data_IF_070144824972
#
_entry.id   IF_070144824972
#
_cell.length_a   1.000
_cell.length_b   1.000
_cell.length_c   1.000
_cell.angle_alpha   90.00
_cell.angle_beta   90.00
_cell.angle_gamma   90.00
#
_symmetry.space_group_name_H-M   'P 1'
#
loop_
_entity.id
_entity.type
_entity.pdbx_description
1 polymer ?
#
# COMPACT_ATOMS: atom_id res chain seq x y z
N UNK A 1 3.42 -15.12 5.97
CA UNK A 1 4.34 -15.90 5.82
C UNK A 1 5.57 -15.47 5.92
N UNK A 2 6.70 -16.54 6.26
CA UNK A 2 7.77 -16.33 6.25
C UNK A 2 8.67 -15.97 3.92
N UNK A 3 7.71 -16.32 3.86
CA UNK A 3 8.27 -16.08 2.01
C UNK A 3 7.45 -15.49 1.27
N UNK A 4 7.55 -15.14 0.51
CA UNK A 4 6.78 -14.54 -0.80
C UNK A 4 6.32 -15.99 -1.97
N UNK A 5 5.80 -16.72 -1.55
CA UNK A 5 5.82 -17.93 -2.59
C UNK A 5 6.94 -18.35 -2.87
N UNK A 6 8.28 -17.65 -2.64
CA UNK A 6 9.27 -18.30 -3.58
C UNK A 6 10.13 -17.27 -4.68
N UNK A 7 9.05 -16.01 -4.97
CA UNK A 7 9.37 -15.07 -5.59
C UNK A 7 9.55 -13.89 -4.84
N UNK A 8 10.53 -12.66 -5.49
CA UNK A 8 10.89 -11.28 -4.98
C UNK A 8 10.04 -10.50 -5.92
N UNK A 9 9.09 -9.34 -5.01
CA UNK A 9 8.68 -8.13 -5.71
C UNK A 9 9.55 -7.83 -6.67
N UNK A 10 8.44 -7.37 -7.71
CA UNK A 10 6.94 -6.88 -8.11
C UNK A 10 6.60 -8.70 -8.04
N UNK A 11 6.63 -9.62 -8.04
CA UNK A 11 5.91 -11.19 -7.72
C UNK A 11 5.42 -10.69 -7.00
N UNK A 12 4.01 -11.59 -6.84
CA UNK A 12 3.21 -12.08 -5.49
C UNK A 12 2.99 -13.27 -5.66
N UNK A 13 3.58 -14.43 -4.85
CA UNK A 13 3.26 -15.92 -4.57
C UNK A 13 3.11 -16.84 -6.21
N UNK A 14 4.47 -15.69 -7.04
CA UNK A 14 4.07 -16.35 -8.25
C UNK A 14 3.69 -15.73 -9.65
N UNK A 15 2.70 -15.06 -8.74
CA UNK A 15 2.15 -13.83 -10.31
C UNK A 15 2.93 -12.37 -10.31
N UNK A 16 3.04 -12.19 -11.56
CA UNK A 16 3.28 -10.64 -12.23
C UNK A 16 2.45 -10.50 -12.62
N UNK A 17 2.50 -8.71 -12.36
CA UNK A 17 1.08 -8.10 -13.20
C UNK A 17 1.90 -7.64 -14.43
N UNK A 18 1.00 -7.39 -15.57
CA UNK A 18 1.14 -7.60 -17.00
C UNK A 18 2.11 -8.98 -17.91
N UNK A 19 2.30 -9.73 -16.64
CA UNK A 19 2.83 -11.24 -17.78
C UNK A 19 1.91 -12.18 -17.57
N UNK A 20 1.57 -12.66 -16.00
CA UNK A 20 0.78 -13.37 -15.91
C UNK A 20 -0.44 -13.77 -16.17
N UNK A 21 -1.05 -15.03 -16.83
CA UNK A 21 -2.19 -14.89 -17.38
C UNK A 21 -3.05 -15.27 -16.14
N UNK A 22 -4.61 -14.89 -16.36
CA UNK A 22 -5.38 -15.42 -15.52
C UNK A 22 -5.33 -16.77 -15.62
N UNK A 23 -5.30 -17.38 -16.51
CA UNK A 23 -5.48 -19.00 -16.31
C UNK A 23 -4.63 -19.54 -15.09
N UNK A 24 -3.21 -18.84 -15.23
CA UNK A 24 -2.01 -19.16 -14.36
C UNK A 24 -2.53 -19.10 -12.86
N UNK A 25 -2.49 -17.50 -13.01
CA UNK A 25 -2.88 -17.40 -11.57
C UNK A 25 -4.04 -18.01 -10.90
N UNK A 26 -5.04 -18.83 -11.40
CA UNK A 26 -6.05 -19.70 -10.87
C UNK A 26 -5.45 -21.34 -10.80
N UNK A 27 -4.43 -21.20 -11.40
CA UNK A 27 -3.81 -22.70 -10.72
C UNK A 27 -3.07 -22.48 -9.96
N UNK A 28 -2.13 -21.16 -9.67
CA UNK A 28 -1.06 -20.77 -8.52
C UNK A 28 -2.47 -20.62 -7.45
N UNK A 29 -3.00 -19.97 -7.74
CA UNK A 29 -4.23 -19.52 -6.33
C UNK A 29 -5.15 -20.56 -5.75
N UNK A 30 -5.41 -21.76 -6.89
CA UNK A 30 -6.53 -22.46 -6.34
C UNK A 30 -6.01 -23.83 -4.90
N UNK A 31 -4.72 -23.81 -4.85
CA UNK A 31 -4.26 -24.37 -3.82
C UNK A 31 -4.43 -23.91 -2.38
N UNK A 32 -4.30 -22.97 -2.62
CA UNK A 32 -3.98 -21.87 -0.96
C UNK A 32 -5.52 -21.01 -0.30
N UNK A 33 -6.30 -21.33 -1.60
CA UNK A 33 -7.98 -20.43 -0.76
C UNK A 33 -8.85 -20.60 -1.80
N UNK A 34 -9.76 -20.16 -1.48
CA UNK A 34 -11.28 -19.93 -2.21
C UNK A 34 -10.89 -18.95 -2.75
N UNK A 35 -10.96 -18.74 -4.18
CA UNK A 35 -11.42 -17.70 -5.18
C UNK A 35 -12.86 -17.59 -5.12
N UNK A 36 -12.71 -16.45 -4.36
CA UNK A 36 -14.75 -16.11 -4.32
C UNK A 36 -14.67 -14.53 -4.97
N UNK A 37 -15.75 -14.60 -5.38
CA UNK A 37 -17.06 -14.33 -6.25
C UNK A 37 -16.21 -12.99 -7.42
N UNK A 38 -17.28 -13.40 -8.47
CA UNK A 38 -16.43 -12.22 -9.69
C UNK A 38 -17.85 -11.19 -9.53
N UNK A 39 -17.27 -9.49 -8.96
CA UNK A 39 -17.72 -8.56 -9.19
C UNK A 39 -16.91 -8.06 -10.06
N UNK A 40 -18.19 -8.06 -11.71
CA UNK A 40 -17.54 -6.68 -12.52
C UNK A 40 -18.21 -5.39 -11.67
N UNK A 41 -16.69 -4.82 -11.66
CA UNK A 41 -16.93 -3.85 -11.24
C UNK A 41 -16.64 -2.68 -12.50
N UNK A 42 -17.33 -1.94 -12.90
CA UNK A 42 -16.56 -0.70 -13.79
C UNK A 42 -15.57 -0.11 -13.22
N UNK A 43 -14.06 -0.59 -12.95
CA UNK A 43 -13.34 0.70 -12.75
C UNK A 43 -13.31 1.74 -13.57
N UNK A 44 -13.15 3.09 -13.58
CA UNK A 44 -13.56 3.91 -14.68
C UNK A 44 -12.69 4.03 -15.84
N UNK A 45 -11.21 3.84 -15.72
CA UNK A 45 -10.28 3.42 -16.83
C UNK A 45 -10.29 1.88 -17.62
N UNK A 46 -11.11 0.91 -17.24
CA UNK A 46 -10.75 -0.22 -17.56
C UNK A 46 -11.62 -1.29 -17.55
N UNK A 47 -11.77 -2.55 -18.44
CA UNK A 47 -13.29 -3.50 -18.25
C UNK A 47 -12.30 -4.39 -17.57
N UNK A 48 -12.09 -4.67 -16.63
CA UNK A 48 -11.16 -5.23 -15.27
C UNK A 48 -12.34 -6.31 -14.37
N UNK A 49 -11.53 -6.82 -14.06
CA UNK A 49 -12.49 -8.50 -13.57
C UNK A 49 -11.64 -8.21 -11.39
N UNK A 50 -12.32 -8.24 -10.70
CA UNK A 50 -11.76 -7.84 -9.64
C UNK A 50 -12.14 -9.57 -8.92
N UNK A 51 -11.36 -9.98 -8.16
CA UNK A 51 -11.34 -11.16 -7.81
C UNK A 51 -10.69 -11.40 -6.25
N UNK A 52 -12.03 -11.90 -5.36
CA UNK A 52 -11.34 -11.51 -3.97
C UNK A 52 -10.74 -13.06 -4.05
N UNK A 53 -9.48 -12.93 -3.01
CA UNK A 53 -8.92 -13.92 -1.83
C UNK A 53 -9.50 -14.29 -0.91
N UNK A 54 -10.65 -15.65 -0.23
CA UNK A 54 -10.61 -15.35 1.17
C UNK A 54 -9.72 -16.48 1.54
N UNK A 55 -8.71 -16.14 2.74
CA UNK A 55 -7.81 -17.39 2.85
C UNK A 55 -8.67 -17.89 4.19
N UNK A 56 -9.19 -19.08 4.38
CA UNK A 56 -10.26 -19.63 5.25
C UNK A 56 -9.91 -20.10 6.30
N UNK A 57 -8.43 -20.19 6.47
CA UNK A 57 -7.62 -20.66 7.44
C UNK A 57 -7.11 -19.34 8.59
N UNK A 58 -7.27 -18.44 7.92
CA UNK A 58 -6.98 -17.29 9.22
C UNK A 58 -7.46 -16.21 9.72
N UNK A 59 -8.90 -16.67 9.45
CA UNK A 59 -9.97 -16.18 10.58
C UNK A 59 -9.97 -14.54 10.50
N UNK A 60 -9.27 -13.77 9.42
CA UNK A 60 -9.78 -12.44 8.82
C UNK A 60 -9.74 -12.62 7.74
N UNK A 61 -10.32 -11.84 6.78
CA UNK A 61 -10.44 -11.69 5.15
C UNK A 61 -9.53 -10.59 4.83
N UNK A 62 -8.35 -11.33 4.17
CA UNK A 62 -7.15 -10.32 3.60
C UNK A 62 -8.11 -10.04 2.23
N UNK A 63 -8.47 -8.81 2.58
CA UNK A 63 -9.23 -8.57 0.64
C UNK A 63 -7.87 -8.58 -0.60
N UNK A 64 -7.22 -9.61 -0.58
CA UNK A 64 -6.46 -9.63 -2.02
C UNK A 64 -7.23 -9.47 -3.27
N UNK A 65 -6.80 -8.58 -3.93
CA UNK A 65 -7.69 -8.13 -5.09
C UNK A 65 -6.56 -8.37 -6.13
N UNK A 66 -7.10 -9.19 -7.67
CA UNK A 66 -6.69 -8.96 -8.64
C UNK A 66 -6.99 -8.73 -9.67
N UNK A 67 -6.69 -7.58 -10.71
CA UNK A 67 -7.24 -7.28 -11.77
C UNK A 67 -6.70 -7.59 -12.61
N UNK A 68 -7.63 -8.04 -13.76
CA UNK A 68 -7.64 -8.94 -15.11
C UNK A 68 -8.04 -7.84 -16.06
N UNK A 69 -7.74 -7.78 -16.72
CA UNK A 69 -7.81 -7.02 -18.39
C UNK A 69 -7.12 -7.93 -19.76
N UNK A 70 -7.87 -8.90 -20.66
CA UNK A 70 -7.44 -8.72 -21.54
C UNK A 70 -6.99 -10.66 -21.20
N UNK A 71 -7.74 -11.40 -19.83
CA UNK A 71 -7.12 -12.34 -19.67
C UNK A 71 -5.14 -12.52 -18.95
N UNK A 72 -5.33 -11.16 -18.73
CA UNK A 72 -3.80 -11.17 -18.00
C UNK A 72 -4.29 -10.37 -16.49
N UNK A 73 -3.16 -10.62 -15.59
CA UNK A 73 -3.47 -10.12 -14.64
C UNK A 73 -2.56 -8.88 -14.67
N UNK A 74 -3.50 -7.68 -14.49
CA UNK A 74 -2.61 -6.21 -14.78
C UNK A 74 -2.09 -5.10 -13.43
N UNK A 75 -3.16 -5.79 -12.42
CA UNK A 75 -2.35 -4.98 -10.73
C UNK A 75 -3.28 -6.12 -9.73
N UNK A 76 -2.82 -6.12 -8.54
CA UNK A 76 -2.55 -6.88 -7.17
C UNK A 76 -2.68 -5.87 -6.46
N UNK A 77 -3.54 -6.09 -5.56
CA UNK A 77 -3.83 -5.42 -4.52
C UNK A 77 -4.04 -6.50 -3.26
N UNK A 78 -3.10 -5.82 -2.71
CA UNK A 78 -2.79 -6.52 -0.87
C UNK A 78 -3.01 -6.15 -0.09
N UNK A 79 -4.01 -6.50 1.24
CA UNK A 79 -4.26 -6.31 2.44
C UNK A 79 -3.92 -6.81 3.64
N UNK A 80 -3.34 -6.38 4.85
CA UNK A 80 -3.44 -6.98 5.80
C UNK A 80 -2.31 -7.91 6.09
N UNK A 81 -0.85 -7.45 5.63
CA UNK A 81 0.36 -7.42 5.58
C UNK A 81 1.07 -7.91 6.94
N UNK A 82 0.52 -7.36 8.15
CA UNK A 82 1.17 -7.30 9.28
C UNK A 82 2.50 -8.53 9.71
N UNK A 83 2.03 -9.61 9.60
CA UNK A 83 3.44 -10.80 9.82
C UNK A 83 3.76 -11.08 8.41
N UNK A 84 3.75 -9.98 7.49
CA UNK A 84 4.52 -10.26 6.01
C UNK A 84 6.23 -9.77 6.32
N UNK A 85 6.93 -10.22 5.16
CA UNK A 85 8.18 -9.17 5.20
C UNK A 85 8.17 -7.85 4.99
N UNK A 86 7.22 -7.40 4.43
CA UNK A 86 6.81 -6.13 3.90
C UNK A 86 6.17 -5.21 5.14
N UNK A 87 6.01 -5.57 6.38
CA UNK A 87 4.59 -5.07 7.53
C UNK A 87 5.72 -4.04 7.66
N UNK A 88 6.74 -3.82 7.60
CA UNK A 88 7.64 -2.15 8.46
C UNK A 88 8.14 -1.49 6.85
N UNK A 89 7.93 0.02 7.23
CA UNK A 89 9.02 0.51 6.29
C UNK A 89 10.64 0.14 6.28
N UNK A 90 11.31 0.09 6.94
CA UNK A 90 12.67 -0.14 7.12
C UNK A 90 12.65 -1.46 6.65
N UNK A 91 12.03 -2.77 5.89
CA UNK A 91 12.12 -4.05 5.63
C UNK A 91 11.70 -3.66 4.25
N UNK A 92 10.49 -3.09 4.01
CA UNK A 92 10.29 -2.51 2.47
C UNK A 92 11.80 -1.92 1.99
N UNK A 93 12.19 -0.51 2.66
CA UNK A 93 13.36 0.12 1.65
C UNK A 93 14.47 -1.32 2.15
N UNK A 94 14.77 -2.19 2.86
CA UNK A 94 15.67 -3.28 2.42
C UNK A 94 15.23 -3.76 1.30
N UNK A 95 14.48 -4.15 0.75
CA UNK A 95 14.03 -5.23 0.00
C UNK A 95 13.98 -4.11 -1.69
N UNK A 96 12.98 -3.38 -1.45
CA UNK A 96 13.08 -2.39 -2.75
C UNK A 96 13.78 -0.89 -2.87
N UNK A 97 14.63 -0.81 -2.08
CA UNK A 97 15.66 0.58 -1.87
C UNK A 97 14.85 1.45 -1.42
N UNK A 98 15.52 2.97 -1.99
CA UNK A 98 14.94 3.69 -1.81
C UNK A 98 13.95 4.33 -2.72
N UNK A 99 12.45 4.60 -1.99
CA UNK A 99 11.35 4.96 -3.10
C UNK A 99 11.54 6.59 -3.91
N UNK A 100 10.98 6.09 -4.79
CA UNK A 100 10.86 7.68 -5.91
C UNK A 100 10.27 8.02 -5.39
N UNK A 101 9.01 8.12 -4.65
CA UNK A 101 7.86 9.27 -4.10
C UNK A 101 7.35 8.36 -2.31
N UNK A 102 7.84 9.68 -1.70
CA UNK A 102 7.05 9.28 -0.69
C UNK A 102 5.85 10.17 -0.22
N UNK A 103 4.69 9.83 0.15
CA UNK A 103 3.30 10.90 0.04
C UNK A 103 2.90 10.58 1.73
N UNK A 104 2.45 11.63 2.33
CA UNK A 104 1.54 11.55 3.79
C UNK A 104 0.50 11.68 3.47
N UNK A 105 -0.51 11.16 4.63
CA UNK A 105 -2.03 11.41 5.11
C UNK A 105 -2.22 11.58 6.31
N UNK A 106 -2.83 12.26 7.07
CA UNK A 106 -3.34 12.06 8.29
C UNK A 106 -4.67 11.85 8.64
N UNK A 107 -5.37 10.86 9.41
CA UNK A 107 -6.79 10.67 9.39
C UNK A 107 -7.04 11.45 10.85
N UNK A 108 -8.30 11.53 10.89
CA UNK A 108 -8.78 12.50 11.63
C UNK A 108 -10.21 12.27 11.90
N UNK A 109 -11.06 11.77 13.15
CA UNK A 109 -12.16 11.40 13.02
C UNK A 109 -12.76 12.20 14.15
N UNK A 110 -14.51 12.61 13.84
CA UNK A 110 -15.02 13.08 14.67
C UNK A 110 -14.75 14.61 14.90
N UNK A 111 -16.06 14.79 15.56
CA UNK A 111 -15.70 16.46 16.00
C UNK A 111 -15.92 16.04 17.76
N UNK A 112 -14.72 16.69 18.43
CA UNK A 112 -14.00 17.16 17.84
C UNK A 112 -12.99 16.61 17.09
N UNK A 113 -12.09 17.04 15.93
CA UNK A 113 -11.72 16.46 15.12
C UNK A 113 -10.21 15.85 16.01
N UNK A 114 -10.37 13.94 16.30
CA UNK A 114 -9.14 13.60 17.17
C UNK A 114 -8.32 13.06 15.54
N UNK A 115 -7.57 13.04 15.79
CA UNK A 115 -6.36 12.57 14.89
C UNK A 115 -6.01 11.17 15.49
N UNK A 116 -6.05 10.41 14.31
CA UNK A 116 -5.64 8.98 14.79
C UNK A 116 -4.50 8.04 14.61
N UNK A 117 -4.40 8.38 12.97
CA UNK A 117 -3.50 7.65 12.19
C UNK A 117 -2.46 8.60 11.30
N UNK A 118 -1.29 8.30 11.02
CA UNK A 118 -0.90 8.32 9.60
C UNK A 118 -0.40 7.49 9.09
N UNK A 119 -0.84 7.77 7.38
CA UNK A 119 -0.67 7.12 6.51
C UNK A 119 0.74 7.06 5.88
N UNK A 120 1.59 6.51 5.65
CA UNK A 120 3.06 7.33 4.52
C UNK A 120 2.68 5.88 3.85
N UNK A 121 2.71 6.34 2.14
CA UNK A 121 3.20 5.95 1.52
C UNK A 121 4.04 5.75 0.48
N UNK A 122 5.13 4.50 0.13
CA UNK A 122 6.10 4.53 -0.60
C UNK A 122 6.14 4.10 -1.87
N UNK A 123 6.27 4.86 -2.94
CA UNK A 123 5.80 4.60 -4.41
C UNK A 123 7.05 4.58 -5.19
N UNK A 124 7.32 3.07 -5.82
CA UNK A 124 8.15 2.73 -6.93
C UNK A 124 8.12 2.45 -8.52
N UNK A 125 7.59 3.70 -8.82
CA UNK A 125 7.13 3.72 -9.86
C UNK A 125 7.96 3.00 -11.12
N UNK A 126 9.09 3.09 -11.43
CA UNK A 126 9.70 1.69 -12.44
C UNK A 126 8.97 0.66 -12.15
N UNK A 127 9.36 0.39 -10.90
CA UNK A 127 8.57 -1.45 -10.73
C UNK A 127 7.75 -1.95 -11.29
N UNK A 128 6.11 -0.82 -10.40
CA UNK A 128 5.38 -0.62 -10.57
C UNK A 128 4.73 -1.38 -9.09
N UNK A 129 5.23 -0.57 -7.82
CA UNK A 129 4.71 -1.23 -6.58
C UNK A 129 4.82 0.07 -6.01
N UNK A 130 3.50 0.41 -4.91
CA UNK A 130 3.74 1.06 -4.01
C UNK A 130 2.93 0.45 -2.63
N UNK A 131 3.65 0.97 -1.02
CA UNK A 131 3.08 0.30 -0.47
C UNK A 131 2.63 1.49 0.68
N UNK A 132 1.60 1.06 1.61
CA UNK A 132 0.73 2.28 2.29
C UNK A 132 1.00 1.83 3.57
N UNK A 133 1.56 2.50 4.34
CA UNK A 133 1.96 1.82 6.05
C UNK A 133 1.02 2.99 7.14
N UNK A 134 0.05 2.97 7.61
CA UNK A 134 -0.77 3.40 9.03
C UNK A 134 -0.11 3.23 10.53
N UNK A 135 0.13 4.33 10.97
CA UNK A 135 0.78 4.57 12.18
C UNK A 135 -0.03 4.74 12.76
N UNK A 136 0.10 4.72 14.29
CA UNK A 136 -0.64 5.82 16.02
C UNK A 136 0.25 7.17 15.26
N UNK A 137 -1.23 7.71 15.78
CA UNK A 137 -0.52 9.64 15.72
C UNK A 137 -0.94 10.23 16.89
N UNK A 138 0.03 10.88 17.39
CA UNK A 138 -0.08 11.66 18.89
C UNK A 138 -0.25 13.48 18.03
N UNK A 139 -0.73 13.94 18.78
CA UNK A 139 -0.69 15.48 18.60
C UNK A 139 0.04 16.13 19.78
N UNK A 140 1.05 17.02 19.66
CA UNK A 140 1.81 17.52 20.07
C UNK A 140 2.26 18.88 19.68
N UNK A 141 1.08 20.06 20.50
CA UNK A 141 0.98 21.09 20.34
C UNK A 141 0.63 21.16 18.73
N UNK A 142 0.78 21.92 17.74
CA UNK A 142 0.94 22.47 16.69
C UNK A 142 0.91 21.05 15.83
N UNK A 143 2.12 20.12 16.16
CA UNK A 143 2.07 19.21 15.36
C UNK A 143 1.94 17.79 15.60
N UNK A 144 1.41 17.18 14.23
CA UNK A 144 1.19 15.54 14.36
C UNK A 144 2.16 14.90 14.26
N UNK A 145 2.60 14.05 15.18
CA UNK A 145 3.61 13.16 15.24
C UNK A 145 3.31 11.29 15.01
N UNK A 146 3.98 10.66 14.43
CA UNK A 146 3.36 9.39 14.13
C UNK A 146 4.81 8.77 13.80
N UNK A 147 5.30 7.33 14.70
CA UNK A 147 6.25 7.14 14.96
C UNK A 147 5.98 5.72 14.52
N UNK A 148 7.47 5.31 13.53
CA UNK A 148 7.01 3.86 12.55
C UNK A 148 7.73 2.48 13.92
N UNK A 149 6.69 2.51 15.20
CA UNK A 149 6.89 1.78 16.31
C UNK A 149 6.44 0.48 16.14
N UNK A 150 4.68 0.81 15.49
CA UNK A 150 3.87 -0.77 15.60
C UNK A 150 2.89 0.52 14.27
N UNK A 151 3.24 -1.03 13.30
CA UNK A 151 2.06 -1.09 11.87
C UNK A 151 0.83 -1.30 12.42
N UNK A 152 -0.24 -0.08 12.18
CA UNK A 152 -1.55 -0.51 12.32
C UNK A 152 -2.08 -1.42 11.38
N UNK A 153 -1.36 -0.99 9.97
CA UNK A 153 -2.40 -1.90 9.06
C UNK A 153 -1.43 -1.52 7.80
N UNK A 154 -1.12 -2.09 6.58
CA UNK A 154 -0.28 -2.87 6.11
C UNK A 154 -1.20 -2.69 4.37
N UNK A 155 -1.20 -1.85 3.43
CA UNK A 155 -1.36 -2.75 1.65
C UNK A 155 -0.65 -2.02 1.09
N UNK A 156 -0.33 -3.48 0.06
CA UNK A 156 0.90 -3.57 -1.03
C UNK A 156 -0.47 -3.42 -2.30
N UNK A 157 0.43 -2.45 -3.29
CA UNK A 157 -0.01 -2.41 -4.87
C UNK A 157 0.78 -2.45 -5.70
N UNK A 158 0.66 -3.86 -6.42
CA UNK A 158 1.39 -3.88 -7.49
C UNK A 158 1.00 -3.50 -8.63
N UNK A 159 1.59 -2.95 -9.49
CA UNK A 159 0.37 -2.91 -11.20
C UNK A 159 2.09 -3.14 -12.26
N UNK A 160 1.14 -3.84 -13.57
CA UNK A 160 2.08 -3.55 -14.70
C UNK A 160 2.50 -2.10 -14.78
N UNK A 161 4.06 -2.22 -15.06
CA UNK A 161 4.92 -0.54 -14.93
C UNK A 161 4.09 0.05 -16.33
N UNK A 162 4.06 -0.67 -16.95
CA UNK A 162 3.84 0.19 -19.01
C UNK A 162 2.95 0.69 -19.00
N UNK A 163 1.61 0.52 -17.79
CA UNK A 163 0.48 1.30 -17.32
C UNK A 163 1.05 2.99 -17.25
N UNK A 164 1.81 2.62 -16.72
CA UNK A 164 3.10 4.51 -16.70
C UNK A 164 2.04 5.47 -15.50
N UNK A 165 1.32 4.63 -14.07
CA UNK A 165 0.51 5.27 -13.61
C UNK A 165 1.43 6.68 -12.72
N UNK A 166 0.67 7.42 -12.63
CA UNK A 166 0.78 8.67 -11.33
C UNK A 166 0.30 8.35 -10.46
N UNK A 167 1.07 8.31 -8.94
CA UNK A 167 0.51 8.81 -7.14
C UNK A 167 -1.04 8.89 -7.36
N UNK A 168 -1.59 9.99 -8.13
CA UNK A 168 -2.85 10.00 -8.08
C UNK A 168 -3.77 9.08 -9.07
N UNK A 169 -3.32 7.97 -10.06
CA UNK A 169 -3.62 6.84 -10.44
C UNK A 169 -4.11 5.47 -9.67
N UNK A 170 -3.01 5.34 -8.75
CA UNK A 170 -2.86 4.30 -7.61
C UNK A 170 -3.70 4.92 -6.66
N UNK A 171 -3.90 5.90 -6.21
CA UNK A 171 -4.88 6.22 -5.05
C UNK A 171 -6.02 5.90 -5.54
N UNK A 172 -6.66 6.36 -7.12
CA UNK A 172 -7.74 5.78 -7.64
C UNK A 172 -8.06 4.47 -7.63
N UNK A 173 -7.32 3.89 -8.31
CA UNK A 173 -7.53 2.72 -9.04
C UNK A 173 -7.11 1.48 -7.35
N UNK A 174 -6.46 1.83 -6.56
CA UNK A 174 -6.45 0.84 -5.44
C UNK A 174 -7.29 1.23 -4.49
N UNK A 175 -7.96 1.74 -4.27
CA UNK A 175 -8.84 2.74 -3.54
C UNK A 175 -8.19 2.69 -2.17
N UNK A 176 -6.95 3.51 -2.35
CA UNK A 176 -6.27 4.14 -1.10
C UNK A 176 -7.24 5.48 -0.23
N UNK A 177 -8.23 6.07 -1.12
CA UNK A 177 -9.01 6.80 -0.31
C UNK A 177 -11.01 6.24 -0.55
N UNK A 178 -11.30 5.71 0.30
CA UNK A 178 -12.48 5.73 0.86
C UNK A 178 -12.57 6.82 1.76
N UNK A 179 -12.81 7.90 1.63
CA UNK A 179 -12.79 9.26 2.17
C UNK A 179 -12.86 10.39 2.06
N UNK A 180 -12.11 10.81 0.65
CA UNK A 180 -12.16 11.96 0.30
C UNK A 180 -10.32 12.68 1.37
N UNK A 181 -9.49 11.56 2.02
CA UNK A 181 -8.17 12.12 2.01
C UNK A 181 -7.52 12.44 1.80
N UNK A 182 -6.21 13.89 1.47
CA UNK A 182 -5.30 14.12 1.04
C UNK A 182 -4.49 13.69 1.10
N UNK A 183 -3.97 13.05 0.46
CA UNK A 183 -2.03 12.32 0.04
C UNK A 183 -1.66 14.10 -0.14
N UNK A 184 -0.38 14.28 0.64
CA UNK A 184 0.67 15.36 -0.01
C UNK A 184 1.90 14.71 -0.09
N UNK A 185 2.72 14.80 -1.12
CA UNK A 185 3.99 14.76 -1.03
C UNK A 185 4.96 14.70 0.28
N UNK A 186 5.74 14.51 0.69
CA UNK A 186 6.63 14.25 2.09
C UNK A 186 7.03 15.43 2.16
N UNK A 187 7.46 16.43 1.32
CA UNK A 187 8.31 17.38 1.46
C UNK A 187 8.00 18.74 1.26
N UNK A 188 6.37 18.52 1.12
CA UNK A 188 5.56 19.93 1.10
C UNK A 188 4.98 19.91 2.30
N UNK A 189 4.92 18.81 3.43
CA UNK A 189 4.49 18.83 4.58
C UNK A 189 5.12 18.74 5.81
N UNK A 190 6.62 18.35 5.63
CA UNK A 190 7.45 18.13 6.58
C UNK A 190 8.72 18.91 6.03
N UNK A 191 9.61 18.68 7.30
CA UNK A 191 11.13 19.14 6.55
C UNK A 191 12.12 18.41 6.06
N UNK A 192 11.74 17.29 5.35
CA UNK A 192 12.52 16.34 5.03
C UNK A 192 11.77 15.58 3.69
N UNK A 193 12.79 15.60 2.55
CA UNK A 193 12.41 14.66 1.47
C UNK A 193 12.47 13.03 1.78
N UNK A 194 12.24 12.35 0.25
CA UNK A 194 12.62 10.69 0.49
C UNK A 194 13.48 10.34 0.48
N UNK A 195 14.79 10.91 0.33
CA UNK A 195 16.45 10.47 0.41
C UNK A 195 16.41 10.54 1.81
N UNK A 196 16.35 11.95 2.14
CA UNK A 196 16.38 11.62 4.12
C UNK A 196 15.37 10.58 4.78
N UNK A 197 14.28 10.66 4.53
CA UNK A 197 13.21 9.63 4.84
C UNK A 197 13.89 8.42 4.48
N UNK A 198 14.02 7.96 3.43
CA UNK A 198 15.43 6.56 3.15
C UNK A 198 15.99 6.30 4.19
N UNK A 199 16.97 7.52 4.79
CA UNK A 199 18.16 7.29 5.14
C UNK A 199 18.08 6.97 7.15
N UNK A 200 17.26 8.24 7.77
CA UNK A 200 16.49 8.22 8.64
C UNK A 200 15.82 6.97 8.54
N UNK A 201 15.00 5.90 7.99
CA UNK A 201 14.12 4.79 8.50
C UNK A 201 15.13 3.76 8.41
N UNK A 202 16.51 3.93 8.09
CA UNK A 202 17.44 2.47 8.10
C UNK A 202 18.38 2.62 9.36
N UNK A 203 18.44 4.24 9.94
CA UNK A 203 19.33 4.39 11.31
C UNK A 203 18.75 3.77 12.80
N UNK A 204 17.52 4.73 12.79
CA UNK A 204 16.11 4.75 13.79
C UNK A 204 15.23 3.64 13.76
N UNK A 205 14.89 2.55 14.19
CA UNK A 205 14.04 1.74 14.63
C UNK A 205 12.63 2.46 14.72
N UNK A 206 12.87 3.86 15.56
CA UNK A 206 11.87 4.18 16.15
C UNK A 206 11.39 5.81 15.91
N UNK A 207 12.13 6.29 14.21
CA UNK A 207 11.72 7.08 13.67
C UNK A 207 10.41 7.56 13.66
N UNK A 208 10.44 9.05 14.35
CA UNK A 208 9.16 9.67 13.93
C UNK A 208 9.07 10.65 13.36
N UNK A 209 8.02 10.64 12.27
CA UNK A 209 7.90 11.93 11.31
C UNK A 209 6.83 12.88 11.70
N UNK A 210 7.10 14.24 11.68
CA UNK A 210 6.24 15.20 12.27
C UNK A 210 5.80 16.25 10.81
N UNK A 211 4.57 16.72 11.19
CA UNK A 211 3.96 17.41 10.00
C UNK A 211 3.19 18.23 11.17
N UNK A 212 2.64 19.84 10.49
CA UNK A 212 2.02 20.51 10.97
C UNK A 212 0.60 20.25 11.11
N UNK A 213 -0.15 20.70 11.75
CA UNK A 213 -1.84 19.99 12.14
C UNK A 213 -2.53 20.74 11.07
N UNK A 214 -2.07 22.08 10.98
CA UNK A 214 -2.79 23.35 9.91
C UNK A 214 -2.88 22.48 8.72
N UNK A 215 -1.81 22.24 8.48
CA UNK A 215 -2.41 21.75 6.60
C UNK A 215 -3.17 20.58 5.89
N UNK A 216 -3.70 19.67 7.29
CA UNK A 216 -4.71 18.99 6.85
C UNK A 216 -5.82 18.83 7.72
N UNK A 217 -6.30 20.18 8.47
CA UNK A 217 -7.56 20.32 9.17
C UNK A 217 -7.26 21.58 9.33
N UNK A 218 -7.57 22.27 7.89
CA UNK A 218 -8.42 23.92 7.95
C UNK A 218 -9.59 24.22 8.48
#
# INVERSE_FOLDING_TARGET
>A
MKTNGGCELPCFWGITAGETTWEEALQILGPIGLVTDFRGEELLLFNKYVFFLSLKELGQYPNHRFFVENGIVEMISVSDLRDSLYAEIPQVHNFLGMPEEVWLTIYAEGPPRTVTNIDIANVYLERGIATQHNYGTSLEGEMATGCLDEVSYMFLAIWNPELQFTFEDIVREFYWQSGGFRYRPLDEVTSIDAEAFYGETQQDEGYCIQTPNDLWFP
#
